data_IF_175685678900
#
_entry.id   IF_175685678900
#
_cell.length_a   1.000
_cell.length_b   1.000
_cell.length_c   1.000
_cell.angle_alpha   90.00
_cell.angle_beta   90.00
_cell.angle_gamma   90.00
#
_symmetry.space_group_name_H-M   'P 1'
#
loop_
_entity.id
_entity.type
_entity.pdbx_description
1 polymer ?
#
# COMPACT_ATOMS: atom_id res chain seq x y z
N UNK A 1 0.43 31.54 14.49
CA UNK A 1 1.30 31.43 13.38
C UNK A 1 0.71 30.98 11.90
N UNK A 2 1.46 31.31 10.87
CA UNK A 2 0.95 29.92 10.07
C UNK A 2 1.80 29.43 9.81
N UNK A 3 1.31 28.28 9.67
CA UNK A 3 1.98 27.01 9.75
C UNK A 3 2.88 26.69 8.96
N UNK A 4 4.27 26.13 8.85
CA UNK A 4 5.21 26.00 7.84
C UNK A 4 4.69 25.34 6.84
N UNK A 5 5.08 25.48 5.52
CA UNK A 5 4.21 25.12 4.63
C UNK A 5 4.33 23.22 4.35
N UNK A 6 5.40 22.69 5.82
CA UNK A 6 5.17 21.20 5.80
C UNK A 6 4.09 21.11 6.59
N UNK A 7 3.62 22.13 7.27
CA UNK A 7 2.36 21.28 8.12
C UNK A 7 1.00 20.70 7.67
N UNK A 8 0.86 21.27 6.40
CA UNK A 8 -0.29 20.95 6.04
C UNK A 8 0.31 19.58 4.52
N UNK A 9 1.80 19.57 4.28
CA UNK A 9 1.83 18.86 3.65
C UNK A 9 2.09 17.15 3.63
N UNK A 10 1.38 16.28 3.25
CA UNK A 10 1.61 14.86 3.65
C UNK A 10 2.59 14.01 2.88
N UNK A 11 3.26 13.57 3.46
CA UNK A 11 4.37 12.89 2.63
C UNK A 11 4.26 11.38 3.12
N UNK A 12 4.51 10.96 1.99
CA UNK A 12 3.89 9.30 2.13
C UNK A 12 5.15 8.68 1.25
N UNK A 13 6.14 7.46 1.61
CA UNK A 13 6.94 6.73 0.53
C UNK A 13 6.05 5.64 0.11
N UNK A 14 5.84 5.22 -1.07
CA UNK A 14 5.18 4.05 -1.79
C UNK A 14 6.53 3.38 -1.83
N UNK A 15 5.48 2.11 -1.63
CA UNK A 15 6.57 1.03 -2.67
C UNK A 15 5.66 -0.29 -2.59
N UNK A 16 6.21 -0.93 -3.84
CA UNK A 16 4.89 -2.32 -3.65
C UNK A 16 5.99 -3.65 -4.04
N UNK A 17 5.94 -5.13 -3.66
CA UNK A 17 6.23 -5.94 -4.87
C UNK A 17 7.49 -5.88 -4.16
N UNK A 18 7.74 -5.99 -2.63
CA UNK A 18 8.93 -5.96 -2.22
C UNK A 18 9.24 -7.69 -1.88
N UNK A 19 9.04 -8.69 -1.70
CA UNK A 19 9.26 -10.30 -2.47
C UNK A 19 10.30 -10.34 -1.43
N UNK A 20 10.05 -10.46 0.05
CA UNK A 20 10.91 -10.26 0.97
C UNK A 20 10.79 -11.95 1.36
N UNK A 21 12.39 -12.36 1.10
CA UNK A 21 12.27 -13.91 0.81
C UNK A 21 12.46 -14.46 -0.27
N UNK A 22 12.90 -14.16 -1.53
CA UNK A 22 12.59 -14.36 -2.62
C UNK A 22 14.48 -14.57 -2.89
N UNK A 23 14.41 -15.75 -3.57
CA UNK A 23 16.23 -15.99 -3.82
C UNK A 23 16.94 -16.79 -2.30
N UNK A 24 15.72 -16.58 -1.15
CA UNK A 24 16.72 -16.73 0.29
C UNK A 24 17.41 -17.73 0.44
N UNK A 25 17.73 -18.86 -0.58
CA UNK A 25 18.29 -20.26 -0.97
C UNK A 25 19.41 -19.69 -1.44
N UNK A 26 19.51 -18.70 -2.25
CA UNK A 26 20.53 -18.49 -2.96
C UNK A 26 21.92 -17.81 -1.93
N UNK A 27 23.34 -17.95 -2.46
CA UNK A 27 24.58 -18.17 -1.76
C UNK A 27 25.01 -16.91 -1.71
N UNK A 28 24.21 -16.42 -3.12
CA UNK A 28 24.95 -15.04 -3.22
C UNK A 28 23.44 -13.70 -2.99
N UNK A 29 22.64 -14.26 -3.80
CA UNK A 29 21.15 -13.69 -3.74
C UNK A 29 20.17 -13.50 -2.64
N UNK A 30 20.90 -14.12 -1.49
CA UNK A 30 19.98 -14.65 -0.41
C UNK A 30 19.56 -13.66 0.41
N UNK A 31 20.16 -12.71 0.63
CA UNK A 31 19.95 -10.97 1.23
C UNK A 31 19.19 -10.38 0.63
N UNK A 32 19.42 -10.11 -0.75
CA UNK A 32 18.73 -8.96 -1.84
C UNK A 32 17.36 -7.98 -1.54
N UNK A 33 16.61 -9.40 -1.24
CA UNK A 33 14.86 -8.69 -0.86
C UNK A 33 15.25 -8.31 0.47
N UNK A 34 15.80 -8.53 1.40
CA UNK A 34 16.12 -7.85 2.74
C UNK A 34 17.06 -6.58 2.74
N UNK A 35 17.84 -6.40 2.35
CA UNK A 35 18.64 -5.36 2.18
C UNK A 35 17.94 -4.29 1.54
N UNK A 36 17.48 -4.63 0.52
CA UNK A 36 16.62 -3.66 -0.56
C UNK A 36 15.48 -3.01 0.70
N UNK A 37 14.85 -3.66 1.24
CA UNK A 37 13.74 -3.14 1.86
C UNK A 37 14.47 -2.54 3.02
N UNK A 38 15.45 -2.56 3.27
CA UNK A 38 16.30 -2.27 4.15
C UNK A 38 16.51 -0.70 4.30
N UNK A 39 16.83 -0.25 3.04
CA UNK A 39 17.09 0.79 2.12
C UNK A 39 16.09 1.66 2.08
N UNK A 40 14.68 1.39 1.61
CA UNK A 40 13.07 1.72 1.49
C UNK A 40 13.36 2.15 2.81
N UNK A 41 13.27 1.89 3.64
CA UNK A 41 13.06 2.08 4.92
C UNK A 41 13.88 3.41 5.54
N UNK A 42 15.07 2.96 5.07
CA UNK A 42 16.29 4.18 5.01
C UNK A 42 15.92 5.12 4.72
N UNK A 43 15.24 5.14 3.50
CA UNK A 43 14.48 6.32 2.29
C UNK A 43 13.60 6.79 3.20
N UNK A 44 12.68 6.20 3.91
CA UNK A 44 11.39 6.99 4.45
C UNK A 44 11.80 8.19 5.99
N UNK A 45 13.01 7.29 6.37
CA UNK A 45 13.31 8.10 7.68
C UNK A 45 13.74 9.05 7.05
N UNK A 46 14.97 8.88 5.97
CA UNK A 46 16.04 10.29 5.39
C UNK A 46 15.04 11.29 5.34
N UNK A 47 13.86 10.82 4.66
CA UNK A 47 13.67 11.87 4.02
C UNK A 47 11.30 12.38 4.69
N UNK A 48 12.00 12.05 6.32
CA UNK A 48 11.05 12.28 7.33
C UNK A 48 9.33 12.23 6.88
N UNK A 49 9.39 10.84 6.13
CA UNK A 49 7.80 10.57 5.88
C UNK A 49 6.67 10.69 7.20
N UNK A 50 5.31 11.33 6.44
CA UNK A 50 4.33 11.10 7.60
C UNK A 50 3.58 9.70 7.50
N UNK A 51 4.03 8.80 6.79
CA UNK A 51 4.08 7.07 6.87
C UNK A 51 4.20 6.41 5.64
N UNK A 52 4.38 5.08 5.57
CA UNK A 52 4.75 4.09 4.09
C UNK A 52 3.38 3.70 4.40
N UNK A 53 3.56 3.51 2.56
CA UNK A 53 2.16 2.65 2.14
C UNK A 53 2.76 1.53 0.74
N UNK A 54 2.36 0.61 1.57
CA UNK A 54 2.50 -0.16 0.35
C UNK A 54 1.58 -1.14 -0.15
N UNK A 55 1.79 -1.34 -1.73
CA UNK A 55 1.03 -2.12 -2.75
C UNK A 55 0.51 -3.32 -2.24
N UNK A 56 1.01 -4.43 -1.80
CA UNK A 56 0.76 -5.74 -1.62
C UNK A 56 2.25 -6.29 -2.06
N UNK A 57 2.24 -8.00 -2.16
CA UNK A 57 3.63 -8.71 -1.96
C UNK A 57 4.67 -8.52 -1.26
N UNK A 58 4.69 -7.97 0.18
CA UNK A 58 5.42 -7.25 1.21
C UNK A 58 6.46 -9.21 1.13
N UNK A 59 5.89 -10.24 1.24
CA UNK A 59 6.43 -11.06 1.21
C UNK A 59 6.04 -12.35 0.39
N UNK A 60 7.42 -12.98 -0.45
CA UNK A 60 7.29 -13.87 -1.52
C UNK A 60 6.63 -14.82 -1.44
N UNK A 61 6.52 -15.67 -0.28
CA UNK A 61 5.59 -16.68 0.10
C UNK A 61 5.06 -16.40 1.17
N UNK A 62 3.51 -17.24 0.81
CA UNK A 62 2.42 -17.02 1.61
C UNK A 62 2.84 -17.21 3.27
N UNK A 63 3.76 -18.33 3.55
CA UNK A 63 4.35 -18.51 4.51
C UNK A 63 5.67 -18.36 4.53
N UNK A 64 6.20 -17.13 5.56
CA UNK A 64 7.71 -16.98 4.72
C UNK A 64 8.19 -17.39 6.14
N UNK A 65 9.66 -18.19 5.29
CA UNK A 65 10.42 -18.57 6.62
C UNK A 65 10.87 -17.52 7.43
N UNK A 66 10.85 -17.90 8.60
CA UNK A 66 11.26 -17.63 9.98
C UNK A 66 12.75 -16.81 10.54
N UNK A 67 13.42 -16.72 9.17
CA UNK A 67 14.63 -15.71 8.94
C UNK A 67 13.91 -14.89 8.27
N UNK A 68 13.36 -14.82 7.19
CA UNK A 68 12.62 -13.49 6.37
C UNK A 68 11.49 -12.62 7.65
N UNK A 69 10.21 -13.21 8.09
CA UNK A 69 9.96 -13.32 9.04
C UNK A 69 10.50 -12.10 9.93
N UNK A 70 11.00 -12.65 10.63
CA UNK A 70 11.90 -12.00 11.61
C UNK A 70 13.15 -10.79 11.15
N UNK A 71 13.61 -10.97 9.87
CA UNK A 71 14.48 -9.85 9.58
C UNK A 71 13.45 -8.93 9.14
N UNK A 72 12.44 -8.73 8.26
CA UNK A 72 10.98 -7.48 8.28
C UNK A 72 10.76 -7.74 9.47
N UNK A 73 10.39 -7.84 10.12
CA UNK A 73 10.02 -7.04 11.84
C UNK A 73 11.26 -6.81 12.75
N UNK A 74 12.25 -7.04 12.76
CA UNK A 74 13.23 -6.10 13.20
C UNK A 74 13.68 -5.35 12.32
N UNK A 75 13.53 -4.98 10.70
CA UNK A 75 13.53 -3.77 10.03
C UNK A 75 12.96 -2.72 10.03
N UNK A 76 11.16 -3.21 10.18
CA UNK A 76 10.21 -2.68 10.78
C UNK A 76 10.37 -1.90 12.31
N UNK A 77 11.22 -2.33 13.02
CA UNK A 77 10.92 -2.13 14.48
C UNK A 77 12.05 -0.89 14.88
N UNK A 78 13.17 -1.52 13.86
CA UNK A 78 14.13 0.04 13.73
C UNK A 78 13.81 1.01 13.27
N UNK A 79 13.46 1.04 12.17
CA UNK A 79 13.05 2.10 11.40
C UNK A 79 11.67 3.00 11.65
N UNK A 80 10.30 1.96 12.11
CA UNK A 80 9.85 2.78 12.01
C UNK A 80 8.71 3.51 13.69
N UNK A 81 9.55 2.63 14.35
CA UNK A 81 9.45 2.94 15.83
C UNK A 81 10.46 4.07 16.56
N UNK A 82 10.23 5.13 17.31
CA UNK A 82 10.35 5.87 17.42
C UNK A 82 10.02 7.23 18.49
N UNK A 83 10.67 7.71 18.96
CA UNK A 83 9.95 9.63 19.23
C UNK A 83 9.23 10.35 18.72
N UNK A 84 9.40 10.15 17.80
CA UNK A 84 8.90 11.06 16.71
C UNK A 84 7.13 11.32 16.90
N UNK A 85 6.50 11.83 17.37
CA UNK A 85 4.95 11.76 17.06
C UNK A 85 4.37 12.03 16.10
N UNK A 86 3.42 10.98 15.31
CA UNK A 86 2.85 10.91 14.18
C UNK A 86 2.03 12.59 13.74
N UNK A 87 2.44 13.10 12.57
CA UNK A 87 1.74 14.71 12.29
C UNK A 87 0.19 14.90 12.24
N UNK A 88 -0.26 13.80 11.97
CA UNK A 88 -1.48 13.50 10.95
C UNK A 88 -2.78 12.02 11.95
N UNK A 89 -3.93 13.05 12.16
CA UNK A 89 -5.03 12.75 12.79
C UNK A 89 -5.70 11.31 12.09
N UNK A 90 -6.20 10.42 12.67
CA UNK A 90 -7.56 10.00 11.77
C UNK A 90 -8.80 10.12 11.85
N UNK A 91 -9.54 10.26 11.12
CA UNK A 91 -11.05 10.56 11.23
C UNK A 91 -12.02 9.33 11.14
N UNK A 92 -12.02 8.05 10.70
CA UNK A 92 -12.89 7.26 10.83
C UNK A 92 -13.35 6.45 11.65
N UNK A 93 -13.93 5.49 11.84
CA UNK A 93 -14.17 4.43 12.61
C UNK A 93 -13.44 3.38 12.63
N UNK A 94 -12.27 3.31 13.43
CA UNK A 94 -11.00 2.14 13.38
C UNK A 94 -11.93 0.94 13.72
N UNK A 95 -13.03 0.74 14.69
CA UNK A 95 -13.73 -0.66 14.88
C UNK A 95 -13.93 -1.09 13.48
N UNK A 96 -14.50 -0.64 12.29
CA UNK A 96 -15.01 -0.84 11.32
C UNK A 96 -13.97 -0.90 10.50
N UNK A 97 -13.42 -0.13 10.04
CA UNK A 97 -12.04 0.14 9.54
C UNK A 97 -11.42 -1.40 9.93
N UNK A 98 -11.02 -1.53 10.88
CA UNK A 98 -10.15 -2.55 11.08
C UNK A 98 -10.56 -4.05 11.61
N UNK A 99 -12.03 -4.28 11.55
CA UNK A 99 -12.76 -4.95 12.07
C UNK A 99 -12.23 -6.75 11.97
N UNK A 100 -11.64 -6.77 10.31
CA UNK A 100 -11.29 -8.00 10.32
C UNK A 100 -9.67 -8.29 10.80
N UNK A 101 -9.23 -7.29 11.83
CA UNK A 101 -8.38 -7.50 12.47
C UNK A 101 -8.44 -7.62 13.76
N UNK A 102 -7.66 -9.03 14.71
CA UNK A 102 -7.86 -8.74 16.06
C UNK A 102 -7.83 -7.71 17.28
N UNK A 103 -6.41 -6.73 16.59
CA UNK A 103 -7.20 -5.15 17.05
C UNK A 103 -7.48 -4.37 16.26
N UNK A 104 -8.89 -3.88 16.86
CA UNK A 104 -9.28 -3.10 15.44
C UNK A 104 -8.58 -1.42 15.69
N UNK A 105 -7.91 -1.34 15.74
CA UNK A 105 -7.07 0.00 16.14
C UNK A 105 -5.53 0.28 14.95
N UNK A 106 -5.40 1.34 14.79
CA UNK A 106 -3.96 1.93 14.35
C UNK A 106 -2.84 1.45 15.21
N UNK A 107 -1.66 1.13 14.78
CA UNK A 107 -0.93 0.54 15.95
C UNK A 107 -0.08 1.75 16.50
N UNK A 108 -0.28 3.36 16.04
CA UNK A 108 0.48 4.00 16.29
C UNK A 108 -0.88 4.96 17.60
N UNK A 109 -1.69 4.50 17.25
CA UNK A 109 -3.02 5.17 18.76
C UNK A 109 -2.88 4.26 19.84
N UNK A 110 -1.86 3.15 19.82
CA UNK A 110 -1.66 2.00 20.85
C UNK A 110 -1.09 2.71 21.96
N UNK A 111 -1.43 2.57 22.95
CA UNK A 111 -0.31 3.22 24.07
C UNK A 111 0.69 2.62 24.62
N UNK A 112 0.96 1.52 24.47
CA UNK A 112 2.02 0.76 24.66
C UNK A 112 3.03 0.72 23.39
N UNK A 113 2.82 1.02 21.87
CA UNK A 113 3.57 1.14 20.90
C UNK A 113 3.96 2.59 20.21
N UNK A 114 5.58 2.93 20.60
CA UNK A 114 5.93 4.20 20.29
C UNK A 114 6.24 3.89 18.53
N UNK A 115 5.22 4.19 17.47
CA UNK A 115 5.62 4.32 16.33
C UNK A 115 5.57 5.71 15.79
N UNK A 116 6.59 5.86 15.12
CA UNK A 116 7.44 6.99 14.54
C UNK A 116 6.88 7.13 12.81
N UNK A 117 6.58 6.13 12.37
CA UNK A 117 6.43 6.02 10.93
C UNK A 117 5.14 5.20 10.91
N UNK A 118 3.92 5.04 10.67
CA UNK A 118 3.08 4.04 10.66
C UNK A 118 3.55 3.03 9.00
N UNK A 119 2.96 2.05 8.67
CA UNK A 119 2.99 1.32 7.72
C UNK A 119 1.66 0.90 7.79
N UNK A 120 1.06 1.45 6.34
CA UNK A 120 -0.22 1.28 5.56
C UNK A 120 -0.25 0.06 4.53
N UNK A 121 -0.48 -1.54 4.53
CA UNK A 121 -0.02 -2.65 3.60
C UNK A 121 -1.64 -2.74 3.23
N UNK A 122 -1.88 -3.17 1.78
CA UNK A 122 -2.59 -4.21 1.47
C UNK A 122 -1.97 -5.33 1.31
N UNK A 123 -2.73 -6.51 0.69
CA UNK A 123 -1.89 -7.98 0.48
C UNK A 123 -2.27 -7.75 -0.80
N UNK A 124 -1.17 -8.48 -1.54
CA UNK A 124 -1.02 -9.10 -2.70
C UNK A 124 -1.31 -10.63 -3.10
N UNK A 125 -1.21 -11.13 -3.91
CA UNK A 125 -1.31 -12.54 -4.64
C UNK A 125 -0.22 -13.20 -3.85
N UNK A 126 1.00 -13.11 -3.42
CA UNK A 126 1.94 -13.84 -2.77
C UNK A 126 1.51 -14.21 -1.29
N UNK A 127 1.27 -12.81 -0.63
CA UNK A 127 1.11 -12.22 0.81
C UNK A 127 -0.64 -13.19 1.21
N UNK A 128 -1.78 -13.54 0.44
CA UNK A 128 -2.92 -13.46 0.33
C UNK A 128 -3.50 -14.47 1.81
N UNK A 129 -4.37 -14.12 2.24
CA UNK A 129 -5.18 -15.05 3.39
C UNK A 129 -5.16 -15.96 3.14
N UNK A 130 -4.61 -16.96 3.31
CA UNK A 130 -4.96 -18.65 3.26
C UNK A 130 -4.94 -19.17 4.55
N UNK A 131 -5.93 -20.45 4.44
CA UNK A 131 -6.12 -21.65 6.11
C UNK A 131 -6.76 -21.33 6.65
N UNK A 132 -6.56 -22.25 7.50
CA UNK A 132 -7.68 -22.21 8.94
C UNK A 132 -8.05 -20.84 9.61
N UNK A 133 -9.06 -20.01 9.39
CA UNK A 133 -8.40 -18.72 9.61
C UNK A 133 -8.63 -17.51 8.77
N UNK A 134 -8.45 -17.96 7.54
CA UNK A 134 -8.02 -16.62 6.81
C UNK A 134 -7.09 -15.20 7.01
N UNK A 135 -5.89 -16.45 8.02
CA UNK A 135 -5.01 -15.04 8.00
C UNK A 135 -4.02 -14.97 6.88
N UNK A 136 -3.34 -13.58 6.84
CA UNK A 136 -1.80 -13.72 6.08
C UNK A 136 -0.86 -13.18 7.20
N UNK A 137 0.25 -13.16 6.42
CA UNK A 137 1.69 -12.30 7.55
C UNK A 137 1.20 -11.21 7.83
N UNK A 138 0.50 -10.74 6.79
CA UNK A 138 0.48 -9.07 6.86
C UNK A 138 -0.63 -9.01 8.59
N UNK A 139 -1.68 -9.88 8.82
CA UNK A 139 -2.30 -9.87 10.10
C UNK A 139 -1.71 -10.60 11.20
N UNK A 140 -0.39 -11.28 10.97
CA UNK A 140 0.80 -11.00 11.69
C UNK A 140 1.45 -9.89 11.88
N UNK A 141 1.90 -9.11 11.23
CA UNK A 141 2.58 -7.57 11.46
C UNK A 141 1.73 -6.72 12.21
N UNK A 142 0.37 -7.36 12.27
CA UNK A 142 -0.80 -5.93 12.47
C UNK A 142 -0.98 -6.57 13.71
N UNK A 143 -1.44 -7.62 14.22
CA UNK A 143 -1.24 -8.21 15.76
C UNK A 143 0.00 -7.53 16.45
N UNK A 144 1.03 -8.01 16.00
CA UNK A 144 2.64 -7.42 16.48
C UNK A 144 3.18 -5.71 16.19
N UNK A 145 1.65 -5.18 15.83
CA UNK A 145 1.37 -3.48 15.90
C UNK A 145 2.67 -2.76 14.89
N UNK A 146 3.08 -3.69 13.83
CA UNK A 146 3.91 -2.91 13.26
C UNK A 146 2.90 -2.58 11.63
N UNK A 147 2.51 -2.73 11.07
CA UNK A 147 1.48 -2.75 9.80
C UNK A 147 0.10 -2.22 10.33
N UNK A 148 -0.49 -1.05 9.64
CA UNK A 148 -1.73 -1.25 9.53
C UNK A 148 -2.01 -2.00 8.27
N UNK A 149 -2.87 -2.87 8.85
CA UNK A 149 -3.33 -4.15 7.38
C UNK A 149 -4.62 -3.58 7.05
N UNK A 150 -5.57 -3.30 5.59
CA UNK A 150 -6.52 -2.63 5.37
C UNK A 150 -6.71 -3.17 3.83
N UNK A 151 -7.84 -2.75 3.40
CA UNK A 151 -8.44 -3.87 2.50
C UNK A 151 -8.38 -5.37 2.19
N UNK A 152 -8.96 -5.95 3.45
CA UNK A 152 -8.81 -6.75 3.22
C UNK A 152 -10.09 -7.04 2.75
N UNK A 153 -10.77 -7.73 1.51
CA UNK A 153 -12.45 -8.06 1.52
C UNK A 153 -13.16 -9.49 2.15
N UNK A 154 -13.85 -9.12 2.79
CA UNK A 154 -14.16 -10.24 3.13
C UNK A 154 -15.76 -10.85 2.78
N UNK A 155 -16.98 -10.35 2.07
CA UNK A 155 -17.33 -10.48 1.23
C UNK A 155 -17.24 -10.94 -0.06
N UNK A 156 -17.51 -12.12 -0.48
CA UNK A 156 -17.36 -12.82 -1.49
C UNK A 156 -18.03 -12.45 -2.92
N UNK A 157 -19.50 -11.98 -2.27
CA UNK A 157 -19.98 -11.69 -3.42
C UNK A 157 -20.70 -10.22 -3.85
N UNK A 158 -20.68 -9.24 -3.16
CA UNK A 158 -20.42 -7.73 -3.12
C UNK A 158 -19.59 -7.44 -2.48
N UNK A 159 -18.37 -6.76 -2.95
CA UNK A 159 -16.98 -5.98 -2.65
C UNK A 159 -17.33 -4.03 -2.46
N UNK A 160 -17.71 -3.82 -0.85
CA UNK A 160 -17.89 -3.10 -0.55
C UNK A 160 -16.41 -1.88 -0.26
N UNK A 161 -15.86 -0.97 -0.78
CA UNK A 161 -14.18 -0.07 -0.65
C UNK A 161 -14.88 1.20 0.43
N UNK A 162 -14.40 1.05 1.41
CA UNK A 162 -14.13 1.79 2.45
C UNK A 162 -13.12 2.64 2.57
N UNK A 163 -13.18 4.17 2.72
CA UNK A 163 -11.91 4.60 2.67
C UNK A 163 -11.26 4.58 4.26
N UNK A 164 -9.86 4.66 4.33
CA UNK A 164 -9.42 5.26 5.72
C UNK A 164 -9.42 6.65 5.54
N UNK A 165 -9.95 7.65 6.72
CA UNK A 165 -9.79 9.11 6.09
C UNK A 165 -8.61 9.44 7.31
N UNK A 166 -7.85 10.24 6.90
CA UNK A 166 -6.71 11.04 7.19
C UNK A 166 -6.69 12.52 7.20
N UNK A 167 -6.02 13.05 8.16
CA UNK A 167 -5.92 14.64 8.07
C UNK A 167 -4.65 14.80 8.29
N UNK A 168 -3.95 16.18 7.66
CA UNK A 168 -2.92 16.65 7.94
C UNK A 168 -3.12 18.19 7.93
N UNK A 169 -3.04 18.92 9.06
CA UNK A 169 -2.76 21.14 8.82
C UNK A 169 -4.38 20.66 8.27
N UNK A 170 -4.53 21.10 7.13
CA UNK A 170 -6.01 21.62 6.10
C UNK A 170 -5.70 20.25 4.95
N UNK A 171 -4.70 19.77 4.69
CA UNK A 171 -5.06 18.73 3.83
C UNK A 171 -5.95 16.89 4.21
N UNK A 172 -6.74 16.92 3.63
CA UNK A 172 -7.64 15.73 3.69
C UNK A 172 -7.51 14.67 2.75
N UNK A 173 -7.03 12.89 3.04
CA UNK A 173 -6.45 12.01 2.21
C UNK A 173 -7.91 10.81 2.95
N UNK A 174 -8.53 10.72 1.66
CA UNK A 174 -9.51 9.30 1.31
C UNK A 174 -8.38 8.22 0.92
N UNK A 175 -8.23 7.48 1.92
CA UNK A 175 -6.96 6.55 1.58
C UNK A 175 -7.93 5.20 1.41
N UNK A 176 -8.02 4.56 -0.56
CA UNK A 176 -8.88 3.21 -0.74
C UNK A 176 -7.75 2.25 -0.85
N UNK A 177 -7.71 1.14 -0.61
CA UNK A 177 -7.30 -0.04 -0.56
C UNK A 177 -8.35 -1.22 -1.01
N UNK A 178 -7.85 -2.27 -1.91
CA UNK A 178 -7.96 -3.54 -2.10
C UNK A 178 -6.72 -4.73 -2.40
N UNK A 179 -6.54 -5.29 -1.35
CA UNK A 179 -5.93 -6.28 -1.47
C UNK A 179 -6.21 -7.82 -2.81
N UNK A 180 -4.83 -8.04 -3.35
CA UNK A 180 -5.35 -8.93 -4.37
C UNK A 180 -6.72 -9.93 -3.89
N UNK A 181 -7.11 -10.17 -5.29
CA UNK A 181 -8.35 -11.13 -5.29
C UNK A 181 -7.73 -11.19 -6.92
N UNK A 182 -8.06 -12.79 -7.33
CA UNK A 182 -8.13 -13.43 -8.57
C UNK A 182 -8.63 -12.52 -9.48
N UNK A 183 -7.76 -11.77 -10.53
CA UNK A 183 -8.11 -11.01 -12.10
C UNK A 183 -9.59 -11.53 -12.20
N UNK A 184 -9.76 -13.05 -12.60
CA UNK A 184 -11.14 -13.21 -13.93
C UNK A 184 -12.10 -13.04 -13.04
N UNK A 185 -12.27 -13.21 -11.46
CA UNK A 185 -13.09 -12.70 -10.78
C UNK A 185 -13.66 -11.48 -10.28
N UNK A 186 -12.21 -10.74 -9.96
CA UNK A 186 -12.82 -9.49 -9.93
C UNK A 186 -13.26 -8.70 -11.10
N UNK A 187 -12.71 -9.12 -12.18
CA UNK A 187 -13.20 -8.44 -13.75
C UNK A 187 -14.70 -8.51 -13.94
N UNK A 188 -15.17 -9.91 -13.57
CA UNK A 188 -16.55 -10.75 -13.41
C UNK A 188 -17.49 -9.31 -12.35
N UNK A 189 -16.78 -9.10 -11.11
CA UNK A 189 -17.41 -8.14 -10.39
C UNK A 189 -17.81 -6.90 -10.36
N UNK A 190 -16.89 -6.68 -11.13
CA UNK A 190 -17.30 -5.03 -12.07
C UNK A 190 -17.90 -4.99 -12.81
N UNK A 191 -18.07 -6.45 -14.26
CA UNK A 191 -18.86 -6.13 -14.96
C UNK A 191 -19.93 -6.76 -14.40
N UNK A 192 -20.30 -6.75 -13.31
CA UNK A 192 -22.05 -6.75 -12.81
C UNK A 192 -22.22 -6.39 -11.48
N UNK A 193 -21.56 -5.20 -11.35
CA UNK A 193 -21.67 -3.86 -10.76
C UNK A 193 -21.92 -4.33 -9.31
N UNK A 194 -21.10 -5.53 -8.73
CA UNK A 194 -20.64 -6.01 -7.74
C UNK A 194 -19.32 -5.89 -6.92
N UNK A 195 -18.77 -3.77 -7.24
CA UNK A 195 -17.82 -3.41 -6.77
C UNK A 195 -18.26 -2.50 -6.48
N UNK A 196 -18.26 -1.77 -5.04
CA UNK A 196 -18.80 -0.11 -4.72
C UNK A 196 -17.78 0.43 -3.96
N UNK A 197 -17.02 1.45 -4.31
CA UNK A 197 -16.61 2.34 -3.86
C UNK A 197 -17.47 3.22 -2.91
N UNK A 198 -17.29 3.65 -1.14
CA UNK A 198 -18.13 4.11 -0.74
C UNK A 198 -17.42 5.94 -0.68
N UNK A 199 -17.58 6.61 0.01
CA UNK A 199 -17.21 8.22 -0.27
C UNK A 199 -17.76 8.95 0.84
N UNK A 200 -17.23 9.63 1.59
CA UNK A 200 -17.34 10.36 2.76
C UNK A 200 -18.45 11.06 2.40
N UNK A 201 -19.55 11.13 3.15
CA UNK A 201 -20.64 11.65 3.36
C UNK A 201 -20.95 13.85 3.25
N UNK A 202 -19.55 14.07 4.10
CA UNK A 202 -19.02 15.63 4.66
C UNK A 202 -18.36 15.85 3.35
N UNK A 203 -18.04 17.03 2.87
CA UNK A 203 -16.83 17.36 2.61
C UNK A 203 -16.30 16.71 1.02
N UNK A 204 -16.90 15.91 0.15
CA UNK A 204 -16.62 14.96 -1.12
C UNK A 204 -15.60 15.66 -1.67
N UNK A 205 -15.41 17.34 -2.03
CA UNK A 205 -14.89 17.70 -2.78
C UNK A 205 -13.24 18.16 -2.44
N UNK A 206 -13.37 18.10 -1.20
CA UNK A 206 -12.13 18.56 -0.26
C UNK A 206 -10.96 17.30 -0.11
N UNK A 207 -11.62 16.23 -0.54
CA UNK A 207 -10.85 14.91 -0.07
C UNK A 207 -9.90 14.69 -0.88
N UNK A 208 -8.89 14.37 -1.39
CA UNK A 208 -7.99 13.58 -2.08
C UNK A 208 -8.37 12.22 -1.98
N UNK A 209 -8.31 11.63 -3.18
CA UNK A 209 -9.06 10.36 -3.23
C UNK A 209 -7.53 9.22 -4.05
N UNK A 210 -7.17 8.47 -2.69
CA UNK A 210 -5.74 7.70 -3.14
C UNK A 210 -6.14 6.30 -2.78
N UNK A 211 -5.67 5.35 -4.43
CA UNK A 211 -6.54 3.88 -4.27
C UNK A 211 -5.16 3.29 -4.38
N UNK A 212 -4.90 1.83 -3.93
CA UNK A 212 -4.08 1.39 -3.68
C UNK A 212 -4.68 -0.41 -4.38
N UNK A 213 -4.52 -0.67 -5.32
CA UNK A 213 -4.36 -1.95 -5.68
C UNK A 213 -3.61 -2.86 -6.06
N UNK A 214 -3.92 -4.25 -6.47
CA UNK A 214 -2.86 -5.33 -6.47
C UNK A 214 -3.23 -6.18 -7.79
N UNK A 215 -3.02 -5.91 -8.83
CA UNK A 215 -3.86 -6.69 -9.97
C UNK A 215 -3.51 -6.69 -11.34
N UNK A 216 -3.38 -7.27 -12.20
CA UNK A 216 -2.48 -7.37 -13.48
C UNK A 216 -3.68 -6.12 -14.36
N UNK A 217 -2.96 -5.21 -14.51
CA UNK A 217 -2.99 -4.00 -15.68
C UNK A 217 -2.90 -4.70 -16.93
N UNK A 218 -1.94 -4.91 -17.41
CA UNK A 218 -1.70 -5.68 -18.82
C UNK A 218 -2.69 -6.22 -18.78
N UNK A 219 -3.11 -6.53 -20.12
CA UNK A 219 -4.22 -7.21 -20.82
C UNK A 219 -3.39 -8.98 -21.43
N UNK A 220 -3.25 -9.65 -20.70
CA UNK A 220 -2.83 -11.23 -20.95
C UNK A 220 -4.45 -12.06 -21.53
N UNK A 221 -4.84 -11.50 -21.16
CA UNK A 221 -6.65 -12.47 -21.81
C UNK A 221 -7.28 -11.74 -21.99
N UNK A 222 -8.87 -11.55 -22.20
CA UNK A 222 -9.52 -10.89 -22.35
C UNK A 222 -10.34 -10.51 -20.61
N UNK A 223 -9.96 -11.70 -19.76
CA UNK A 223 -10.67 -11.18 -18.30
C UNK A 223 -9.30 -11.13 -17.25
N UNK A 224 -8.19 -11.74 -17.89
CA UNK A 224 -6.96 -12.05 -16.86
C UNK A 224 -6.40 -10.45 -15.99
N UNK A 225 -7.21 -9.61 -16.01
CA UNK A 225 -6.43 -7.84 -15.83
C UNK A 225 -8.07 -6.93 -15.54
N UNK A 226 -7.85 -6.07 -14.81
CA UNK A 226 -8.57 -5.18 -14.59
C UNK A 226 -8.36 -3.58 -15.35
N UNK A 227 -9.41 -3.52 -15.89
CA UNK A 227 -9.16 -2.54 -17.03
C UNK A 227 -9.51 -1.06 -15.96
N UNK A 228 -8.42 0.28 -16.23
CA UNK A 228 -8.20 1.48 -15.66
C UNK A 228 -9.63 1.75 -15.76
N UNK A 229 -10.58 1.39 -17.17
CA UNK A 229 -12.08 2.09 -16.94
C UNK A 229 -13.01 1.34 -15.78
N UNK A 230 -12.52 0.35 -15.05
CA UNK A 230 -13.67 -0.16 -13.96
C UNK A 230 -13.72 0.11 -12.92
N UNK A 231 -12.37 1.60 -13.04
CA UNK A 231 -12.12 2.18 -11.68
C UNK A 231 -13.22 3.80 -11.79
N UNK A 232 -13.74 3.80 -10.97
CA UNK A 232 -14.55 5.14 -10.24
C UNK A 232 -13.25 6.25 -10.84
N UNK A 233 -13.94 7.77 -11.40
CA UNK A 233 -13.75 8.66 -11.96
C UNK A 233 -13.55 9.48 -11.24
N UNK A 234 -13.78 9.25 -9.28
CA UNK A 234 -13.83 10.14 -8.72
C UNK A 234 -12.31 10.27 -8.00
N UNK A 235 -11.27 9.10 -7.99
CA UNK A 235 -10.41 8.96 -7.84
C UNK A 235 -9.35 10.35 -8.56
N UNK A 236 -8.27 9.90 -7.55
CA UNK A 236 -7.10 11.47 -7.75
C UNK A 236 -5.73 10.39 -8.18
N UNK A 237 -5.38 9.40 -7.90
CA UNK A 237 -4.40 9.30 -7.99
C UNK A 237 -4.55 7.57 -7.55
N UNK A 238 -4.27 6.11 -8.82
CA UNK A 238 -4.11 4.99 -8.39
C UNK A 238 -2.39 4.80 -7.91
N UNK A 239 -2.52 3.94 -6.82
CA UNK A 239 -1.30 3.17 -6.93
C UNK A 239 -1.38 1.42 -7.64
N UNK A 240 -0.51 1.23 -8.12
CA UNK A 240 -0.44 -0.05 -8.63
C UNK A 240 0.50 -1.35 -8.51
N UNK A 241 0.20 -1.90 -7.61
CA UNK A 241 1.42 -3.02 -7.50
C UNK A 241 0.68 -4.00 -8.20
N UNK A 242 1.80 -5.66 -8.34
CA UNK A 242 1.49 -6.47 -9.22
C UNK A 242 2.44 -6.33 -10.24
N UNK A 243 2.25 -5.47 -10.71
CA UNK A 243 3.01 -5.33 -12.30
C UNK A 243 4.49 -4.62 -11.54
N UNK A 244 5.85 -5.63 -12.05
CA UNK A 244 6.77 -5.44 -11.38
C UNK A 244 7.58 -4.82 -12.55
N UNK A 245 7.29 -4.17 -13.28
CA UNK A 245 8.06 -3.01 -14.60
C UNK A 245 7.69 -1.86 -13.27
N UNK A 246 8.90 -0.67 -13.65
CA UNK A 246 8.96 0.52 -12.67
C UNK A 246 8.20 1.42 -13.66
N UNK A 247 7.32 1.88 -13.86
CA UNK A 247 6.44 2.56 -14.13
C UNK A 247 5.94 3.97 -13.18
N UNK A 248 7.46 4.39 -12.21
CA UNK A 248 6.75 5.10 -11.30
C UNK A 248 6.09 6.49 -11.38
N UNK A 249 6.67 7.28 -12.97
CA UNK A 249 5.84 8.31 -12.71
C UNK A 249 4.70 8.56 -13.36
N UNK A 250 3.89 9.23 -12.30
CA UNK A 250 2.02 8.69 -12.90
C UNK A 250 1.47 9.34 -14.07
N UNK A 251 1.31 8.66 -14.68
CA UNK A 251 0.76 8.60 -16.03
C UNK A 251 -0.84 9.27 -15.80
N UNK A 252 -1.23 10.33 -16.92
CA UNK A 252 -3.14 10.30 -16.76
C UNK A 252 -3.51 9.60 -17.31
N UNK A 253 -4.92 9.39 -17.50
CA UNK A 253 -5.78 8.33 -17.75
C UNK A 253 -6.68 9.63 -18.24
N UNK A 254 -6.71 10.29 -19.17
CA UNK A 254 -7.65 10.70 -19.72
C UNK A 254 -9.46 10.27 -20.06
N UNK A 255 -9.22 9.09 -19.90
CA UNK A 255 -10.63 8.68 -19.89
C UNK A 255 -11.56 8.99 -18.58
N UNK A 256 -10.61 8.52 -17.42
CA UNK A 256 -11.27 7.91 -16.02
C UNK A 256 -10.95 9.65 -15.43
N UNK A 257 -10.00 10.58 -15.83
CA UNK A 257 -9.64 11.52 -15.19
C UNK A 257 -9.17 11.51 -13.83
N UNK A 258 -8.01 10.65 -13.67
CA UNK A 258 -6.73 10.14 -12.84
C UNK A 258 -5.64 9.60 -13.01
N UNK A 259 -4.74 10.26 -12.59
CA UNK A 259 -3.14 9.30 -12.88
C UNK A 259 -2.92 8.13 -12.13
N UNK A 260 -2.33 6.98 -12.68
CA UNK A 260 -1.63 5.73 -12.33
C UNK A 260 -0.07 5.85 -12.07
N UNK A 261 -0.05 5.56 -11.15
CA UNK A 261 1.59 4.98 -10.38
C UNK A 261 1.53 3.81 -10.59
N UNK A 262 2.58 3.13 -11.19
CA UNK A 262 3.48 1.38 -10.93
C UNK A 262 3.89 1.28 -10.23
N UNK A 263 4.72 1.60 -9.56
CA UNK A 263 6.44 1.91 -8.85
C UNK A 263 6.99 0.66 -8.75
N UNK A 264 6.32 -0.42 -9.59
CA UNK A 264 7.32 -1.40 -9.80
C UNK A 264 7.63 -2.85 -8.54
N UNK A 265 8.36 -3.77 -8.68
CA UNK A 265 8.86 -4.58 -7.31
C UNK A 265 10.24 -3.90 -7.29
N UNK A 266 10.58 -4.05 -5.65
CA UNK A 266 11.60 -4.10 -5.37
C UNK A 266 12.98 -4.59 -5.80
N UNK A 267 12.99 -6.00 -6.04
CA UNK A 267 13.83 -7.02 -6.59
C UNK A 267 13.01 -7.63 -7.97
N UNK A 268 14.35 -7.75 -8.72
CA UNK A 268 13.94 -8.78 -9.96
C UNK A 268 13.27 -10.32 -9.51
N UNK A 269 12.36 -10.62 -9.80
CA UNK A 269 11.37 -12.26 -9.52
C UNK A 269 11.62 -13.12 -10.54
N UNK A 270 12.19 -12.51 -11.78
CA UNK A 270 11.89 -13.01 -13.22
C UNK A 270 13.22 -12.22 -13.75
N UNK A 271 13.71 -12.65 -15.01
CA UNK A 271 14.66 -12.09 -15.80
C UNK A 271 13.83 -11.68 -16.70
N UNK A 272 12.94 -10.84 -17.03
CA UNK A 272 12.59 -10.21 -18.35
C UNK A 272 12.83 -8.83 -18.34
N UNK A 273 12.17 -8.66 -19.56
CA UNK A 273 12.73 -7.29 -19.72
C UNK A 273 11.53 -6.10 -18.92
N UNK A 274 10.52 -6.42 -18.20
CA UNK A 274 9.78 -5.24 -17.48
C UNK A 274 10.53 -5.18 -16.21
N UNK A 275 11.42 -6.32 -16.11
CA UNK A 275 12.33 -6.46 -14.34
C UNK A 275 13.73 -5.60 -14.81
N UNK A 276 13.97 -5.86 -16.13
CA UNK A 276 14.81 -5.18 -16.59
C UNK A 276 15.51 -3.54 -16.03
N UNK A 277 14.24 -2.98 -16.08
CA UNK A 277 14.79 -1.70 -15.39
C UNK A 277 15.14 -1.54 -14.17
N UNK A 278 15.45 -0.18 -13.98
CA UNK A 278 16.20 0.25 -12.60
C UNK A 278 15.11 0.38 -11.95
N UNK A 279 14.45 -0.23 -10.76
CA UNK A 279 13.61 0.23 -9.77
C UNK A 279 13.74 1.44 -8.73
N UNK A 280 12.21 1.91 -8.75
CA UNK A 280 12.73 3.32 -7.51
C UNK A 280 11.41 2.80 -6.74
N UNK A 281 10.96 3.62 -5.43
CA UNK A 281 9.98 3.77 -4.08
C UNK A 281 9.75 5.22 -5.03
N UNK A 282 8.51 5.73 -4.58
CA UNK A 282 8.20 6.70 -4.93
C UNK A 282 7.85 7.78 -3.39
N UNK A 283 8.24 8.97 -3.20
CA UNK A 283 8.44 10.07 -2.75
C UNK A 283 7.22 10.58 -2.76
N UNK A 284 5.71 10.50 -2.74
CA UNK A 284 4.35 11.13 -2.54
C UNK A 284 4.23 12.22 -1.68
N UNK A 285 3.91 13.66 -2.44
CA UNK A 285 3.40 14.37 -1.54
C UNK A 285 2.38 15.44 -1.88
N UNK A 286 1.25 15.32 -0.68
CA UNK A 286 0.19 15.69 -1.17
C UNK A 286 -0.33 17.35 -0.50
N UNK A 287 -0.78 18.26 -1.33
CA UNK A 287 -1.37 19.41 -0.51
C UNK A 287 -2.27 19.95 -0.73
N UNK A 288 -3.82 19.58 0.16
CA UNK A 288 -5.51 20.05 -0.65
C UNK A 288 -5.51 18.97 -1.27
N UNK A 289 -5.53 19.21 -3.12
CA UNK A 289 -6.44 18.40 -3.73
C UNK A 289 -5.00 17.96 -4.67
N UNK A 290 -3.48 19.21 -4.57
CA UNK A 290 -2.46 18.80 -5.10
C UNK A 290 -1.54 17.42 -4.83
N UNK A 291 -1.03 16.91 -5.99
CA UNK A 291 -0.28 15.97 -5.49
C UNK A 291 1.46 16.35 -6.52
N UNK A 292 2.81 15.72 -5.86
CA UNK A 292 3.78 15.54 -6.36
C UNK A 292 4.31 14.23 -6.47
N UNK A 293 5.02 13.32 -7.03
CA UNK A 293 5.32 11.92 -6.95
C UNK A 293 6.68 12.59 -7.69
N UNK A 294 7.97 12.54 -6.29
CA UNK A 294 9.08 12.42 -6.88
C UNK A 294 9.77 10.88 -6.82
N UNK A 295 10.74 10.18 -7.63
CA UNK A 295 11.21 8.88 -8.00
C UNK A 295 12.35 8.89 -7.00
N UNK A 296 13.21 8.04 -6.31
CA UNK A 296 13.87 8.25 -5.39
C UNK A 296 14.48 6.33 -6.06
N UNK A 297 15.64 6.04 -6.36
CA UNK A 297 16.24 4.91 -6.74
C UNK A 297 16.22 4.03 -5.93
N UNK A 298 15.97 2.54 -6.22
CA UNK A 298 16.34 2.29 -5.02
C UNK A 298 16.79 0.18 -5.15
#
# INVERSE_FOLDING_TARGET
>A
MPGSENDNTLKILVATDNHLGYGEKDQIRGNDSLVTFEEILENAKKHEVDFILLGGDLFHENKPPRRILHGCIALLRTYCMGEKPVQFEYLSDQSLDFKHCQFPTLNYEDPNLNISIPVFSIHGNHDDPTGQGNLCSLDLLHSAGLVNYFGKTTNLEKIEISPLLLQKGSTKLALYGMGSIRDERLHRMFVHKNVTMLRPREEKEDWFNLFVIHQNRSKHSATSHIPEQFLDDFLDLVIWGHEHECRIEPEWNGTQNFYVSQPGSSVATSLCEGEAGKKHVGLLQIRGKDFKMTKIPA
#
